data_IF_390435077642
#
_entry.id   IF_390435077642
#
_cell.length_a   1.000
_cell.length_b   1.000
_cell.length_c   1.000
_cell.angle_alpha   90.00
_cell.angle_beta   90.00
_cell.angle_gamma   90.00
#
_symmetry.space_group_name_H-M   'P 1'
#
loop_
_entity.id
_entity.type
_entity.pdbx_description
1 polymer ?
#
# COMPACT_ATOMS: atom_id res chain seq x y z
N UNK A 1 -7.78 -18.03 -8.63
CA UNK A 1 -6.94 -16.50 -8.26
C UNK A 1 -7.13 -15.95 -9.82
N UNK A 2 -7.73 -15.30 -10.03
CA UNK A 2 -7.07 -13.66 -11.10
C UNK A 2 -5.49 -13.48 -11.26
N UNK A 3 -5.70 -12.87 -12.36
CA UNK A 3 -3.64 -12.77 -12.94
C UNK A 3 -4.17 -11.11 -12.81
N UNK A 4 -2.41 -10.44 -12.28
CA UNK A 4 -3.11 -8.92 -12.66
C UNK A 4 -1.75 -8.69 -13.67
N UNK A 5 -2.41 -8.26 -14.61
CA UNK A 5 -1.19 -7.57 -15.96
C UNK A 5 -0.56 -6.71 -15.52
N UNK A 6 0.49 -6.71 -16.24
CA UNK A 6 1.70 -5.43 -15.86
C UNK A 6 1.76 -5.05 -14.11
N UNK A 7 1.97 -6.52 -13.87
CA UNK A 7 2.25 -5.80 -11.95
C UNK A 7 3.87 -4.98 -11.89
N UNK A 8 4.68 -5.47 -12.98
CA UNK A 8 5.89 -4.91 -13.16
C UNK A 8 6.06 -3.25 -13.17
N UNK A 9 5.17 -3.17 -13.99
CA UNK A 9 4.61 -1.38 -14.60
C UNK A 9 4.77 -0.63 -13.19
N UNK A 10 5.56 0.89 -13.58
CA UNK A 10 5.09 1.96 -12.57
C UNK A 10 5.55 3.58 -13.03
N UNK A 11 4.98 4.40 -13.12
CA UNK A 11 5.53 5.91 -13.75
C UNK A 11 6.24 6.34 -12.72
N UNK A 12 7.29 5.80 -12.73
CA UNK A 12 8.10 6.75 -11.17
C UNK A 12 8.02 8.55 -11.66
N UNK A 13 8.27 8.84 -12.61
CA UNK A 13 8.93 10.17 -13.32
C UNK A 13 7.59 11.16 -12.84
N UNK A 14 6.22 10.24 -12.74
CA UNK A 14 5.19 11.01 -12.19
C UNK A 14 5.05 11.40 -10.77
N UNK A 15 5.33 10.09 -9.96
CA UNK A 15 5.63 10.34 -8.54
C UNK A 15 7.38 11.24 -8.17
N UNK A 16 7.86 11.83 -9.27
CA UNK A 16 9.54 12.30 -8.72
C UNK A 16 10.08 11.09 -8.41
N UNK A 17 10.23 9.95 -8.35
CA UNK A 17 10.91 8.83 -7.52
C UNK A 17 12.11 8.53 -8.90
N UNK A 18 12.98 8.44 -8.52
CA UNK A 18 14.44 8.21 -9.18
C UNK A 18 14.19 6.82 -9.69
N UNK A 19 14.67 6.59 -10.95
CA UNK A 19 14.92 5.08 -11.00
C UNK A 19 15.56 4.03 -10.86
N UNK A 20 16.61 4.37 -9.35
CA UNK A 20 17.17 3.14 -8.68
C UNK A 20 15.86 3.09 -7.49
N UNK A 21 15.37 4.36 -6.63
CA UNK A 21 14.45 4.02 -5.73
C UNK A 21 13.41 3.11 -6.36
N UNK A 22 13.26 3.62 -7.55
CA UNK A 22 11.82 2.55 -7.71
C UNK A 22 11.56 1.67 -7.54
N UNK A 23 13.04 0.99 -8.35
CA UNK A 23 13.87 -0.62 -8.79
C UNK A 23 13.41 -1.59 -7.10
N UNK A 24 13.56 -0.18 -6.11
CA UNK A 24 13.50 -0.84 -4.59
C UNK A 24 11.86 -1.12 -4.22
N UNK A 25 10.96 -0.55 -4.35
CA UNK A 25 9.79 -0.47 -4.16
C UNK A 25 9.03 -1.61 -4.28
N UNK A 26 8.85 -2.69 -3.70
CA UNK A 26 7.79 -3.56 -3.60
C UNK A 26 6.56 -2.91 -4.85
N UNK A 27 6.29 -4.32 -5.37
CA UNK A 27 4.97 -4.00 -6.74
C UNK A 27 3.29 -3.79 -6.02
N UNK A 28 3.35 -3.62 -5.28
CA UNK A 28 2.02 -3.35 -4.17
C UNK A 28 2.36 -1.99 -3.79
N UNK A 29 3.35 -1.41 -3.62
CA UNK A 29 3.50 -0.19 -2.92
C UNK A 29 2.98 0.84 -4.46
N UNK A 30 3.82 0.38 -5.38
CA UNK A 30 3.62 1.27 -7.02
C UNK A 30 2.09 1.40 -7.19
N UNK A 31 1.70 -0.05 -7.07
CA UNK A 31 0.19 0.13 -7.66
C UNK A 31 -1.05 0.97 -6.42
N UNK A 32 -0.46 0.47 -5.15
CA UNK A 32 -1.01 1.68 -4.17
C UNK A 32 -0.78 3.36 -4.79
N UNK A 33 0.04 3.77 -4.85
CA UNK A 33 0.48 4.65 -5.06
C UNK A 33 -0.09 5.28 -6.90
N UNK A 34 -0.07 4.32 -7.55
CA UNK A 34 -1.09 4.72 -8.95
C UNK A 34 -2.14 5.07 -8.64
N UNK A 35 -3.32 3.70 -7.91
CA UNK A 35 -4.58 3.58 -8.05
C UNK A 35 -4.78 4.69 -6.64
N UNK A 36 -4.30 4.93 -5.37
CA UNK A 36 -4.52 5.84 -4.98
C UNK A 36 -4.56 7.61 -5.69
N UNK A 37 -3.67 7.79 -6.49
CA UNK A 37 -3.77 8.89 -7.13
C UNK A 37 -5.14 9.04 -8.09
N UNK A 38 -5.21 7.89 -9.10
CA UNK A 38 -6.37 7.56 -9.61
C UNK A 38 -7.64 8.21 -8.74
N UNK A 39 -7.97 7.29 -7.67
CA UNK A 39 -9.25 7.81 -6.66
C UNK A 39 -9.40 8.87 -6.62
N UNK A 40 -8.21 9.85 -6.25
CA UNK A 40 -8.09 10.85 -5.75
C UNK A 40 -8.44 11.74 -7.07
N UNK A 41 -8.28 11.27 -8.21
CA UNK A 41 -8.76 12.32 -9.61
C UNK A 41 -10.11 11.66 -10.17
N UNK A 42 -10.53 10.37 -9.47
CA UNK A 42 -12.08 10.01 -9.99
C UNK A 42 -12.96 11.03 -9.30
N UNK A 43 -12.69 11.27 -7.84
CA UNK A 43 -13.01 11.84 -7.21
C UNK A 43 -12.86 13.48 -7.34
N UNK A 44 -12.86 13.97 -8.43
CA UNK A 44 -12.72 14.78 -8.61
C UNK A 44 -11.88 15.89 -7.82
N UNK A 45 -10.95 15.23 -7.18
CA UNK A 45 -10.20 16.09 -6.24
C UNK A 45 -8.43 16.11 -6.99
N UNK A 46 -7.88 17.66 -6.74
CA UNK A 46 -6.57 17.36 -7.24
C UNK A 46 -5.89 17.40 -5.99
N UNK A 47 -4.64 15.99 -6.30
CA UNK A 47 -4.09 15.33 -5.29
C UNK A 47 -2.91 16.34 -4.56
N UNK A 48 -2.63 17.62 -5.27
CA UNK A 48 -2.18 19.05 -4.69
C UNK A 48 -2.83 19.46 -3.38
N UNK A 49 -4.33 19.45 -3.32
CA UNK A 49 -4.87 19.93 -2.84
C UNK A 49 -5.04 19.50 -0.97
N UNK A 50 -4.93 18.26 -1.34
CA UNK A 50 -4.62 17.09 0.07
C UNK A 50 -3.33 17.85 0.65
N UNK A 51 -2.20 18.24 0.34
CA UNK A 51 -1.07 18.30 1.00
C UNK A 51 -1.55 19.13 2.25
N UNK A 52 -0.47 18.82 3.05
CA UNK A 52 -1.18 19.36 4.43
C UNK A 52 -1.78 18.91 5.06
N UNK A 53 -3.03 18.24 4.51
CA UNK A 53 -4.47 18.15 5.59
C UNK A 53 -4.15 16.72 6.34
N UNK A 54 -4.81 17.03 7.34
CA UNK A 54 -5.66 15.56 8.26
C UNK A 54 -6.34 14.86 7.62
N UNK A 55 -5.75 14.04 6.44
CA UNK A 55 -6.30 12.99 5.37
C UNK A 55 -5.59 12.12 6.18
N UNK A 56 -6.81 10.65 6.75
CA UNK A 56 -5.77 9.44 7.14
C UNK A 56 -5.74 8.56 5.55
N UNK A 57 -4.59 7.68 6.27
CA UNK A 57 -4.39 6.26 5.30
C UNK A 57 -4.86 5.45 6.20
N UNK A 58 -5.07 4.06 5.55
CA UNK A 58 -5.49 3.29 6.03
C UNK A 58 -5.38 1.64 5.17
N UNK A 59 -4.39 0.67 5.04
CA UNK A 59 -4.19 -0.17 4.60
C UNK A 59 -4.62 -1.53 5.15
N UNK A 60 -4.96 -1.72 4.32
CA UNK A 60 -5.56 -3.01 4.57
C UNK A 60 -4.54 -4.20 4.15
N UNK A 61 -4.01 -5.26 4.74
CA UNK A 61 -3.00 -6.22 4.02
C UNK A 61 -2.46 -7.37 5.35
N UNK A 62 -2.57 -8.49 4.67
CA UNK A 62 -2.36 -9.29 5.53
C UNK A 62 -0.97 -10.11 5.11
N UNK A 63 -0.72 -10.72 4.04
CA UNK A 63 0.42 -11.34 3.65
C UNK A 63 1.19 -10.15 2.62
N UNK A 64 2.34 -10.15 2.92
CA UNK A 64 3.32 -9.20 2.33
C UNK A 64 4.67 -9.89 1.58
N UNK A 65 4.58 -10.93 0.74
CA UNK A 65 5.21 -12.32 0.61
C UNK A 65 6.83 -11.14 -0.19
N UNK A 66 6.59 -10.20 -0.65
CA UNK A 66 7.56 -9.09 -1.28
C UNK A 66 8.89 -8.56 -0.69
N UNK A 67 8.05 -8.25 0.92
CA UNK A 67 8.81 -8.63 2.02
C UNK A 67 10.04 -9.06 2.53
N UNK A 68 9.46 -10.29 2.45
CA UNK A 68 10.26 -11.35 2.74
C UNK A 68 11.27 -11.64 1.80
N UNK A 69 11.26 -11.25 0.58
CA UNK A 69 12.18 -11.22 -0.33
C UNK A 69 13.54 -9.73 -0.84
N UNK A 70 12.56 -9.10 -0.59
CA UNK A 70 13.29 -7.78 -0.84
C UNK A 70 14.86 -7.36 0.72
N UNK A 71 13.54 -7.93 1.83
CA UNK A 71 14.32 -7.41 3.09
C UNK A 71 15.31 -8.76 3.58
N UNK A 72 14.91 -9.82 3.18
CA UNK A 72 15.95 -11.16 3.76
C UNK A 72 16.80 -12.25 2.67
N UNK A 73 16.05 -12.07 1.69
CA UNK A 73 17.09 -12.60 0.66
C UNK A 73 17.71 -12.06 -0.35
N UNK A 74 17.59 -10.56 -0.66
CA UNK A 74 18.03 -9.97 -1.39
C UNK A 74 19.65 -9.33 -0.88
N UNK A 75 20.64 -9.69 -1.48
CA UNK A 75 21.98 -9.16 -0.96
C UNK A 75 22.33 -7.77 -0.91
N UNK A 76 21.81 -7.43 -1.93
CA UNK A 76 22.22 -5.57 -2.10
C UNK A 76 21.63 -4.94 -0.95
N UNK A 77 22.35 -4.44 0.27
CA UNK A 77 22.10 -3.71 1.59
C UNK A 77 22.25 -2.60 1.01
N UNK A 78 21.39 -2.08 0.56
CA UNK A 78 21.19 -0.37 0.13
C UNK A 78 20.54 0.50 0.92
N UNK A 79 19.55 -0.39 2.15
CA UNK A 79 19.26 0.28 2.62
C UNK A 79 17.53 0.93 2.51
N UNK A 80 17.25 1.23 0.83
CA UNK A 80 16.46 1.43 0.43
C UNK A 80 14.99 0.29 0.53
N UNK A 81 15.39 -1.06 0.49
CA UNK A 81 14.35 -1.91 0.81
C UNK A 81 13.47 -1.81 1.68
N UNK A 82 14.50 -1.31 2.52
CA UNK A 82 13.42 -1.33 4.00
C UNK A 82 12.06 -0.15 4.32
N UNK A 83 13.01 1.11 3.60
CA UNK A 83 11.53 1.71 2.76
C UNK A 83 10.75 0.96 2.04
N UNK A 84 11.03 0.47 0.55
CA UNK A 84 10.38 0.27 -0.03
C UNK A 84 9.40 -0.89 -0.39
N UNK A 85 9.69 -1.98 0.78
CA UNK A 85 9.16 -3.35 0.61
C UNK A 85 8.59 -3.53 2.24
N UNK A 86 8.82 -2.69 3.20
CA UNK A 86 7.60 -2.74 4.37
C UNK A 86 6.62 -2.77 4.37
N UNK A 87 5.54 -4.17 5.11
CA UNK A 87 4.82 -3.71 5.77
C UNK A 87 3.89 -2.25 6.25
N UNK A 88 4.72 -1.67 6.58
CA UNK A 88 4.46 -0.50 7.70
C UNK A 88 4.82 0.17 6.34
N UNK A 89 5.38 0.43 5.26
CA UNK A 89 5.47 1.58 4.34
C UNK A 89 4.49 1.68 3.33
N UNK A 90 3.49 0.61 3.52
CA UNK A 90 2.81 1.11 2.47
C UNK A 90 1.87 1.90 2.32
N UNK A 91 1.56 2.26 3.99
CA UNK A 91 0.27 3.36 4.29
C UNK A 91 1.31 4.89 4.59
N UNK A 92 2.37 4.09 5.07
CA UNK A 92 3.55 5.46 5.63
C UNK A 92 4.03 6.36 3.67
N UNK A 93 3.79 5.37 3.21
CA UNK A 93 4.86 5.73 1.08
C UNK A 93 3.37 6.85 1.01
N UNK A 94 2.18 6.49 0.67
CA UNK A 94 1.29 7.40 0.36
C UNK A 94 1.44 8.67 0.80
N UNK A 95 1.35 8.24 2.31
CA UNK A 95 1.19 9.37 3.34
C UNK A 95 2.48 10.45 2.88
N UNK A 96 3.29 10.04 2.89
CA UNK A 96 4.20 11.10 2.02
C UNK A 96 4.72 11.62 0.92
N UNK A 97 4.01 10.54 -0.55
CA UNK A 97 4.36 10.92 -1.51
C UNK A 97 2.83 11.81 -1.94
N UNK A 98 1.76 11.71 -1.08
CA UNK A 98 0.98 12.39 -1.24
C UNK A 98 0.67 14.39 0.03
N UNK A 99 1.99 14.16 1.18
CA UNK A 99 1.87 15.17 1.73
C UNK A 99 1.06 15.30 2.90
N UNK A 100 0.43 14.03 2.97
CA UNK A 100 -0.48 14.25 4.11
C UNK A 100 -0.18 14.09 5.62
N UNK A 101 -0.74 14.75 6.71
CA UNK A 101 -0.73 14.78 8.09
C UNK A 101 -1.50 13.67 9.10
N UNK A 102 -2.22 12.77 8.38
CA UNK A 102 -3.39 12.43 9.24
C UNK A 102 -2.86 11.40 9.63
N UNK A 103 -3.37 10.30 10.37
CA UNK A 103 -3.15 8.98 10.89
C UNK A 103 -2.86 8.18 9.69
N UNK A 104 -1.64 7.34 10.00
CA UNK A 104 -1.23 6.47 8.94
C UNK A 104 -0.72 5.17 8.88
N UNK A 105 -1.52 4.03 8.85
CA UNK A 105 -1.09 2.92 9.60
C UNK A 105 -1.54 2.07 8.49
N UNK A 106 -0.95 0.33 8.56
CA UNK A 106 -1.65 -0.67 8.21
C UNK A 106 -2.21 -1.20 9.23
N UNK A 107 -3.58 -1.95 8.86
CA UNK A 107 -4.55 -3.12 9.67
C UNK A 107 -4.42 -4.31 9.14
N UNK A 108 -3.98 -5.54 10.00
CA UNK A 108 -4.21 -6.98 9.61
C UNK A 108 -5.20 -7.58 10.43
N UNK A 109 -6.56 -7.79 9.82
CA UNK A 109 -7.35 -8.68 10.68
C UNK A 109 -7.73 -10.06 9.52
N UNK A 110 -6.80 -10.02 8.79
CA UNK A 110 -7.45 -11.14 7.69
C UNK A 110 -7.94 -10.86 6.86
N UNK A 111 -8.91 -11.66 6.19
CA UNK A 111 -9.91 -11.48 5.18
C UNK A 111 -10.64 -9.87 5.10
N UNK A 112 -10.74 -9.32 6.27
CA UNK A 112 -11.47 -8.59 6.78
C UNK A 112 -11.07 -7.24 6.78
N UNK A 113 -9.71 -7.00 6.16
CA UNK A 113 -8.81 -6.07 6.86
C UNK A 113 -8.47 -4.59 6.20
N UNK A 114 -9.24 -4.56 5.00
CA UNK A 114 -9.64 -3.63 4.24
C UNK A 114 -10.95 -3.33 4.57
N UNK A 115 -12.21 -3.82 4.22
CA UNK A 115 -13.23 -3.73 5.35
C UNK A 115 -12.90 -2.61 6.74
N UNK A 116 -12.64 -3.29 7.78
CA UNK A 116 -11.80 -2.77 8.77
C UNK A 116 -11.36 -1.47 9.03
N UNK A 117 -10.29 -1.38 7.81
CA UNK A 117 -9.86 -0.09 7.24
C UNK A 117 -10.48 0.72 7.06
N UNK A 118 -12.07 0.66 6.04
CA UNK A 118 -12.96 1.75 5.79
C UNK A 118 -13.63 1.61 7.15
N UNK A 119 -14.19 1.42 7.79
CA UNK A 119 -14.87 1.24 8.96
C UNK A 119 -13.47 1.93 10.14
N UNK A 120 -12.47 1.86 10.37
CA UNK A 120 -11.78 2.87 10.75
C UNK A 120 -11.82 4.31 10.40
N UNK A 121 -11.16 4.41 8.53
CA UNK A 121 -11.47 5.92 8.25
C UNK A 121 -12.66 6.68 8.45
N UNK A 122 -13.91 5.56 8.29
CA UNK A 122 -15.47 6.68 8.74
C UNK A 122 -14.99 7.38 9.58
N UNK A 123 -14.56 6.23 11.14
CA UNK A 123 -14.58 6.82 12.75
C UNK A 123 -13.56 8.50 12.46
N UNK A 124 -12.54 8.20 12.00
CA UNK A 124 -11.36 9.45 11.92
C UNK A 124 -12.25 10.29 11.05
N UNK A 125 -12.82 10.17 10.10
CA UNK A 125 -14.04 11.58 9.46
C UNK A 125 -15.17 11.86 10.72
N UNK A 126 -15.84 11.03 10.94
CA UNK A 126 -16.59 11.34 12.04
C UNK A 126 -16.13 11.81 13.32
N UNK A 127 -15.29 11.56 13.62
CA UNK A 127 -14.91 12.31 15.21
C UNK A 127 -14.19 13.75 14.78
N UNK A 128 -14.29 14.40 13.65
CA UNK A 128 -13.61 15.57 13.24
C UNK A 128 -11.84 15.54 13.41
N UNK A 129 -11.56 14.38 13.43
CA UNK A 129 -10.04 13.92 13.58
C UNK A 129 -9.59 14.61 12.24
N UNK A 130 -10.06 14.27 10.95
CA UNK A 130 -9.88 13.91 9.73
C UNK A 130 -11.03 14.69 8.70
N UNK A 131 -10.45 15.47 7.58
CA UNK A 131 -11.34 15.42 6.52
C UNK A 131 -11.63 14.58 5.64
N UNK A 132 -10.45 13.79 5.16
CA UNK A 132 -10.73 12.98 4.27
C UNK A 132 -10.32 11.52 4.76
N UNK A 133 -10.31 10.16 4.29
CA UNK A 133 -9.50 9.05 4.36
C UNK A 133 -9.15 8.80 2.87
N UNK A 134 -7.64 8.14 2.65
CA UNK A 134 -7.99 7.26 1.59
C UNK A 134 -7.62 5.72 2.33
N UNK A 135 -8.49 4.50 2.05
CA UNK A 135 -8.68 3.36 2.10
C UNK A 135 -8.13 2.32 0.88
N UNK A 136 -7.09 1.40 1.11
CA UNK A 136 -6.64 0.50 0.12
C UNK A 136 -6.31 -0.78 0.36
N UNK A 137 -6.16 -1.35 -0.49
CA UNK A 137 -4.87 -2.99 -0.46
C UNK A 137 -4.31 -2.51 -1.38
N UNK A 138 -3.58 -3.59 -1.46
CA UNK A 138 -2.35 -4.56 -2.35
C UNK A 138 -2.19 -5.55 -1.79
N UNK A 139 -2.13 -6.40 -2.52
CA UNK A 139 -1.78 -8.08 -2.16
C UNK A 139 -1.59 -8.94 -3.71
N UNK A 140 -0.32 -9.73 -3.62
CA UNK A 140 -0.17 -10.80 -4.67
C UNK A 140 0.50 -11.94 -4.30
N UNK A 141 0.33 -12.92 -4.60
CA UNK A 141 0.59 -14.52 -4.50
C UNK A 141 2.11 -14.41 -5.41
N UNK A 142 3.50 -14.37 -4.95
CA UNK A 142 4.41 -14.74 -6.12
C UNK A 142 5.28 -16.43 -5.34
N UNK A 143 4.58 -16.43 -4.08
CA UNK A 143 5.58 -17.98 -3.98
C UNK A 143 4.06 -18.83 -3.92
N UNK A 144 4.26 -20.42 -3.78
CA UNK A 144 2.93 -21.50 -3.68
C UNK A 144 2.86 -21.43 -2.39
N UNK A 145 4.19 -20.78 -1.39
CA UNK A 145 4.20 -21.58 -0.06
C UNK A 145 2.47 -21.32 0.63
N UNK A 146 2.32 -19.70 0.29
CA UNK A 146 0.57 -19.44 1.37
C UNK A 146 0.00 -19.91 0.73
N UNK A 147 -0.44 -20.75 -0.64
CA UNK A 147 -1.47 -21.32 -0.94
C UNK A 147 -1.70 -22.78 -0.55
N UNK A 148 0.08 -23.36 -0.89
CA UNK A 148 -0.13 -24.94 -0.24
C UNK A 148 -0.23 -24.34 1.24
N UNK A 149 -0.53 -23.87 2.14
CA UNK A 149 -0.50 -23.89 3.50
C UNK A 149 -2.60 -23.93 3.73
N UNK A 150 -2.68 -22.65 2.77
CA UNK A 150 -4.08 -22.84 2.78
C UNK A 150 -4.81 -23.95 2.59
N UNK A 151 -4.37 -24.90 1.41
CA UNK A 151 -4.64 -25.93 0.95
C UNK A 151 -4.40 -27.26 1.73
N UNK A 152 -3.41 -27.27 2.63
CA UNK A 152 -3.08 -27.76 3.70
C UNK A 152 -4.28 -28.35 4.78
N UNK A 153 -4.74 -26.98 4.99
CA UNK A 153 -6.20 -26.45 6.09
C UNK A 153 -7.47 -27.11 5.49
N UNK A 154 -7.84 -27.27 3.93
CA UNK A 154 -8.48 -27.60 3.56
C UNK A 154 -8.98 -26.41 2.63
N UNK A 155 -8.67 -25.33 2.66
CA UNK A 155 -9.34 -24.21 2.60
C UNK A 155 -8.84 -23.66 1.27
N UNK A 156 -9.35 -24.12 0.12
CA UNK A 156 -9.24 -24.06 -1.31
C UNK A 156 -9.84 -22.76 -2.03
#
# INVERSE_FOLDING_TARGET
>A
MGIIHNFDKFDADFFGISSQEAHTLAPEIRMLLEHASEAIMDAGINPKQLRGKNTAVIIGSSFCETQSKFLYEDLEMRGLNIIGCSKSTMASMLSYQLGLNGPSYVVDTACSSTLYALAAGYRHIMSGECEDAIIGTASGCFHATINLQFARLGIN
#
